data_IF_372089316376
#
_entry.id   IF_372089316376
#
_cell.length_a   1.000
_cell.length_b   1.000
_cell.length_c   1.000
_cell.angle_alpha   90.00
_cell.angle_beta   90.00
_cell.angle_gamma   90.00
#
_symmetry.space_group_name_H-M   'P 1'
#
loop_
_entity.id
_entity.type
_entity.pdbx_description
1 polymer ?
#
# COMPACT_ATOMS: atom_id res chain seq x y z
N UNK A 1 24.02 3.35 5.27
CA UNK A 1 24.29 2.36 4.88
C UNK A 1 22.84 1.92 4.28
N UNK A 2 22.70 1.89 3.48
CA UNK A 2 20.88 2.01 2.46
C UNK A 2 20.69 -0.04 2.53
N UNK A 3 19.94 -0.41 3.22
CA UNK A 3 19.56 -1.92 3.44
C UNK A 3 18.20 -2.45 2.50
N UNK A 4 18.02 -1.06 1.49
CA UNK A 4 16.63 -1.28 0.78
C UNK A 4 17.18 -2.18 -0.20
N UNK A 5 16.41 -3.16 -0.74
CA UNK A 5 16.46 -4.10 -1.74
C UNK A 5 15.16 -4.67 -2.43
N UNK A 6 14.87 -5.11 -3.74
CA UNK A 6 13.77 -4.99 -4.92
C UNK A 6 13.18 -5.81 -3.85
N UNK A 7 13.46 -6.69 -2.54
CA UNK A 7 12.68 -8.00 -1.91
C UNK A 7 11.71 -6.80 -1.12
N UNK A 8 12.06 -5.32 -0.88
CA UNK A 8 11.15 -4.53 0.02
C UNK A 8 10.04 -4.20 -0.39
N UNK A 9 9.68 -4.30 -1.92
CA UNK A 9 8.24 -4.46 -2.46
C UNK A 9 7.56 -5.18 -1.96
N UNK A 10 8.18 -6.77 -1.94
CA UNK A 10 6.77 -7.37 -1.08
C UNK A 10 6.65 -7.30 0.04
N UNK A 11 5.47 -7.81 1.06
CA UNK A 11 5.13 -8.06 2.28
C UNK A 11 6.10 -9.03 2.93
N UNK A 12 7.51 -9.21 2.62
CA UNK A 12 7.69 -10.79 3.25
C UNK A 12 9.04 -9.91 4.10
N UNK A 13 8.78 -10.02 5.73
CA UNK A 13 9.75 -10.06 6.49
C UNK A 13 10.40 -11.22 6.96
N UNK A 14 12.11 -11.17 6.61
CA UNK A 14 13.04 -12.65 7.50
C UNK A 14 12.87 -12.49 8.83
N UNK A 15 12.89 -13.92 9.25
CA UNK A 15 13.05 -14.01 10.73
C UNK A 15 14.09 -15.61 10.89
N UNK A 16 13.65 -16.16 11.87
CA UNK A 16 14.79 -17.52 11.96
C UNK A 16 13.13 -18.15 11.48
N UNK A 17 12.17 -18.04 11.87
CA UNK A 17 11.03 -19.09 11.36
C UNK A 17 11.09 -18.72 9.60
N UNK A 18 9.84 -19.67 9.75
CA UNK A 18 8.86 -19.70 7.96
C UNK A 18 8.32 -18.20 8.31
N UNK A 19 8.57 -17.60 6.69
CA UNK A 19 7.88 -16.43 6.22
C UNK A 19 6.54 -16.64 7.28
N UNK A 20 5.68 -17.19 7.08
CA UNK A 20 4.44 -16.78 7.53
C UNK A 20 4.43 -16.66 9.27
N UNK A 21 5.46 -16.76 9.63
CA UNK A 21 5.10 -16.60 10.97
C UNK A 21 6.05 -15.26 11.49
N UNK A 22 5.64 -13.67 11.82
CA UNK A 22 6.71 -12.33 11.84
C UNK A 22 7.50 -12.53 12.89
N UNK A 23 7.73 -11.38 12.80
CA UNK A 23 9.14 -11.57 13.81
C UNK A 23 9.13 -10.58 14.97
N UNK A 24 7.91 -10.55 15.12
CA UNK A 24 7.70 -9.92 16.34
C UNK A 24 5.91 -10.68 16.81
N UNK A 25 5.81 -10.24 17.58
CA UNK A 25 4.55 -11.32 18.55
C UNK A 25 3.74 -9.88 18.87
N UNK A 26 4.01 -8.78 18.60
CA UNK A 26 3.11 -7.44 19.02
C UNK A 26 1.77 -7.44 18.18
N UNK A 27 0.91 -7.64 18.93
CA UNK A 27 -0.78 -7.92 17.86
C UNK A 27 -1.01 -6.90 17.09
N UNK A 28 -0.19 -5.42 16.74
CA UNK A 28 -0.10 -4.77 16.10
C UNK A 28 0.88 -4.44 15.15
N UNK A 29 1.36 -5.74 15.13
CA UNK A 29 2.95 -5.49 14.19
C UNK A 29 2.12 -5.71 12.71
N UNK A 30 2.44 -4.66 11.63
CA UNK A 30 1.82 -4.44 10.57
C UNK A 30 3.13 -4.50 9.49
N UNK A 31 2.93 -4.81 7.82
CA UNK A 31 3.66 -4.71 6.92
C UNK A 31 2.09 -3.49 6.00
N UNK A 32 3.22 -2.29 5.90
CA UNK A 32 2.10 -1.36 4.81
C UNK A 32 2.55 -0.94 3.87
N UNK A 33 1.90 -0.54 2.60
CA UNK A 33 1.98 0.11 2.01
C UNK A 33 0.90 1.57 1.38
N UNK A 34 1.42 2.30 1.41
CA UNK A 34 0.93 3.80 1.28
C UNK A 34 1.73 4.69 0.23
N UNK A 35 0.69 4.82 -0.36
CA UNK A 35 0.91 5.38 -2.13
C UNK A 35 -0.22 6.83 -2.17
N UNK A 36 0.25 7.83 -2.58
CA UNK A 36 -0.47 8.95 -3.48
C UNK A 36 -0.26 9.73 -4.31
N UNK A 37 -1.12 9.90 -5.19
CA UNK A 37 -0.72 11.05 -6.47
C UNK A 37 -1.50 12.13 -6.25
N UNK A 38 -0.92 12.94 -6.64
CA UNK A 38 -2.12 14.01 -7.08
C UNK A 38 -1.56 14.80 -8.47
N UNK A 39 -3.06 15.40 -9.02
CA UNK A 39 -3.17 15.92 -10.45
C UNK A 39 -1.80 16.96 -10.54
N UNK A 40 -0.96 17.53 -11.54
CA UNK A 40 -0.17 18.63 -11.50
C UNK A 40 -1.09 19.66 -11.35
N UNK A 41 -2.33 20.01 -12.03
CA UNK A 41 -3.49 20.78 -12.21
C UNK A 41 -4.09 21.19 -10.53
N UNK A 42 -3.59 20.14 -9.61
CA UNK A 42 -4.53 20.00 -8.10
C UNK A 42 -6.23 19.96 -8.02
N UNK A 43 -6.57 19.71 -9.41
CA UNK A 43 -7.69 19.07 -9.52
C UNK A 43 -7.70 18.12 -8.71
N UNK A 44 -7.48 16.70 -8.53
CA UNK A 44 -7.74 15.82 -7.66
C UNK A 44 -6.12 15.77 -6.71
N UNK A 45 -6.68 14.78 -5.75
CA UNK A 45 -5.81 13.81 -5.13
C UNK A 45 -6.23 12.54 -4.72
N UNK A 46 -5.33 11.53 -4.99
CA UNK A 46 -6.00 9.91 -4.52
C UNK A 46 -4.53 9.29 -3.70
N UNK A 47 -4.87 8.10 -2.85
CA UNK A 47 -4.81 7.77 -1.50
C UNK A 47 -4.77 6.30 -2.02
N UNK A 48 -4.00 5.66 -1.98
CA UNK A 48 -4.34 3.88 -1.98
C UNK A 48 -3.27 3.69 -0.34
N UNK A 49 -3.99 2.85 0.25
CA UNK A 49 -3.59 2.35 2.04
C UNK A 49 -3.77 0.71 1.80
N UNK A 50 -2.71 0.02 1.80
CA UNK A 50 -2.83 -1.23 1.89
C UNK A 50 -1.99 -2.29 3.28
N UNK A 51 -2.81 -2.58 4.07
CA UNK A 51 -1.81 -2.85 5.61
C UNK A 51 -2.18 -4.62 5.73
N UNK A 52 -1.31 -5.35 6.41
CA UNK A 52 -1.13 -6.88 6.31
C UNK A 52 -0.95 -7.27 7.71
N UNK A 53 -2.01 -7.54 8.79
CA UNK A 53 -1.70 -7.98 10.34
C UNK A 53 -1.53 -8.76 10.14
N UNK A 54 -0.14 -10.20 10.21
CA UNK A 54 -0.26 -11.20 10.08
C UNK A 54 -0.09 -11.75 12.21
N UNK A 55 -0.24 -10.93 12.94
CA UNK A 55 -0.87 -11.70 14.36
C UNK A 55 -1.89 -11.06 14.65
N UNK A 56 -3.02 -10.63 13.56
CA UNK A 56 -4.32 -10.45 13.40
C UNK A 56 -5.25 -11.26 12.77
N UNK A 57 -4.30 -12.29 11.59
CA UNK A 57 -5.07 -12.74 10.43
C UNK A 57 -5.85 -11.83 9.93
N UNK A 58 -5.39 -10.05 9.46
CA UNK A 58 -6.05 -9.49 8.60
C UNK A 58 -5.63 -8.96 7.65
N UNK A 59 -5.71 -8.61 6.54
CA UNK A 59 -5.14 -7.69 5.70
C UNK A 59 -6.40 -6.59 5.44
N UNK A 60 -5.92 -5.25 5.30
CA UNK A 60 -6.78 -4.27 4.62
C UNK A 60 -6.43 -3.46 3.63
N UNK A 61 -7.20 -2.82 2.74
CA UNK A 61 -7.21 -2.08 1.72
C UNK A 61 -8.13 -0.38 1.99
N UNK A 62 -7.71 0.36 1.45
CA UNK A 62 -8.52 1.38 0.83
C UNK A 62 -7.74 2.42 -0.44
N UNK A 63 -8.54 2.33 -1.49
CA UNK A 63 -8.56 3.96 -1.83
C UNK A 63 -9.83 4.90 -2.24
N UNK A 64 -8.87 6.40 -1.95
CA UNK A 64 -9.79 7.34 -1.95
C UNK A 64 -8.96 8.66 -2.51
N UNK A 65 -10.28 9.12 -3.67
CA UNK A 65 -10.25 10.07 -4.14
C UNK A 65 -10.69 11.34 -3.78
N UNK A 66 -10.30 12.81 -3.45
CA UNK A 66 -10.71 13.56 -3.44
C UNK A 66 -11.07 14.60 -4.76
N UNK A 67 -12.18 14.93 -5.36
CA UNK A 67 -12.10 15.03 -6.84
C UNK A 67 -13.58 16.19 -6.58
N UNK A 68 -13.67 17.35 -6.95
CA UNK A 68 -14.65 18.64 -7.40
C UNK A 68 -15.13 18.82 -5.92
N UNK A 69 -14.64 18.83 -4.98
CA UNK A 69 -14.90 19.08 -3.37
C UNK A 69 -15.88 17.87 -2.55
N UNK A 70 -15.81 16.37 -3.12
CA UNK A 70 -16.07 15.56 -3.42
C UNK A 70 -15.05 14.47 -2.96
N UNK A 71 -15.19 13.97 -1.28
CA UNK A 71 -14.48 12.59 -1.34
C UNK A 71 -15.45 11.62 -2.02
N UNK A 72 -14.49 10.30 -2.75
CA UNK A 72 -15.14 8.71 -2.82
C UNK A 72 -13.84 8.13 -2.26
N UNK A 73 -14.57 7.00 -1.53
CA UNK A 73 -13.74 6.00 -1.01
C UNK A 73 -14.01 4.82 -1.13
N UNK A 74 -13.32 3.91 -1.27
CA UNK A 74 -13.59 2.34 -0.91
C UNK A 74 -12.56 1.37 -0.02
N UNK A 75 -13.20 1.03 1.07
CA UNK A 75 -12.28 0.11 1.88
C UNK A 75 -13.15 -1.63 1.32
N UNK A 76 -12.20 -2.30 2.32
CA UNK A 76 -12.32 -3.92 1.81
C UNK A 76 -11.23 -4.09 2.95
N UNK A 77 -11.84 -5.40 3.68
CA UNK A 77 -10.88 -6.06 4.33
C UNK A 77 -10.81 -7.23 4.01
N UNK A 78 -9.96 -8.41 4.54
CA UNK A 78 -10.37 -10.08 4.81
C UNK A 78 -9.47 -10.23 5.79
N UNK A 79 -9.17 -12.38 5.69
CA UNK A 79 -8.80 -12.63 5.82
C UNK A 79 -7.12 -13.16 5.59
N UNK A 80 -6.34 -12.38 6.19
CA UNK A 80 -4.66 -12.72 5.88
C UNK A 80 -4.53 -14.24 6.14
N UNK A 81 -3.95 -14.61 4.41
CA UNK A 81 -3.53 -16.22 4.52
C UNK A 81 -2.45 -16.32 4.78
N UNK A 82 -1.67 -17.79 4.69
CA UNK A 82 -0.49 -17.84 4.86
C UNK A 82 0.33 -17.56 3.69
N UNK A 83 0.18 -17.49 2.29
CA UNK A 83 0.76 -16.71 1.58
C UNK A 83 0.05 -15.56 1.24
N UNK A 84 1.38 -14.68 1.82
CA UNK A 84 1.24 -13.20 1.46
C UNK A 84 1.07 -12.54 0.18
N UNK A 85 1.97 -12.62 -0.42
CA UNK A 85 2.40 -12.51 -2.08
C UNK A 85 1.12 -12.52 -3.03
N UNK A 86 -0.15 -12.75 -3.04
CA UNK A 86 -1.32 -11.96 -3.45
C UNK A 86 -2.11 -10.60 -2.70
N UNK A 87 -1.64 -9.84 -3.31
CA UNK A 87 -1.90 -8.96 -2.49
C UNK A 87 -2.97 -8.24 -2.93
N UNK A 88 -4.21 -9.34 -3.13
CA UNK A 88 -5.84 -9.30 -2.90
C UNK A 88 -6.76 -8.83 -2.18
N UNK A 89 -7.59 -7.80 -2.17
CA UNK A 89 -8.12 -7.50 -1.00
C UNK A 89 -9.53 -7.09 -1.32
N UNK A 90 -10.74 -7.90 -1.33
CA UNK A 90 -11.81 -7.85 -2.01
C UNK A 90 -11.57 -7.29 -3.46
N UNK A 91 -12.19 -6.40 -4.13
CA UNK A 91 -11.77 -5.97 -5.43
C UNK A 91 -10.86 -5.33 -5.80
N UNK A 92 -9.87 -5.21 -4.88
CA UNK A 92 -8.86 -4.33 -4.83
C UNK A 92 -7.74 -5.44 -5.18
N UNK A 93 -6.87 -4.96 -5.96
CA UNK A 93 -5.23 -5.88 -6.46
C UNK A 93 -4.21 -5.00 -6.41
N UNK A 94 -3.03 -5.44 -6.20
CA UNK A 94 -1.99 -4.31 -5.97
C UNK A 94 -1.17 -5.86 -6.74
N UNK A 95 -0.04 -5.50 -8.16
CA UNK A 95 0.61 -6.23 -8.47
C UNK A 95 1.88 -5.50 -8.04
N UNK A 96 3.07 -6.06 -8.10
CA UNK A 96 4.49 -5.68 -8.29
C UNK A 96 5.01 -6.18 -9.56
N UNK A 97 4.80 -5.56 -10.79
CA UNK A 97 4.87 -5.87 -12.16
C UNK A 97 6.85 -6.06 -12.36
N UNK A 98 7.44 -4.87 -11.55
CA UNK A 98 9.05 -4.97 -11.23
C UNK A 98 9.20 -4.26 -9.98
N UNK A 99 9.95 -4.75 -8.91
CA UNK A 99 10.35 -4.68 -7.85
C UNK A 99 11.11 -3.39 -8.14
N UNK A 100 10.53 -2.26 -7.31
CA UNK A 100 11.42 -1.25 -6.64
C UNK A 100 11.32 -0.57 -8.29
N UNK A 101 10.33 -0.76 -9.16
CA UNK A 101 10.26 0.24 -10.55
C UNK A 101 8.84 0.62 -11.06
N UNK A 102 8.02 -0.61 -10.88
CA UNK A 102 6.53 -0.31 -11.24
C UNK A 102 5.88 -1.53 -10.80
N UNK A 103 4.90 -0.92 -10.62
CA UNK A 103 3.50 -1.47 -9.96
C UNK A 103 1.98 -1.52 -10.31
N UNK A 104 0.99 -2.00 -10.40
CA UNK A 104 -0.30 -1.79 -10.76
C UNK A 104 -1.18 -2.16 -9.94
N UNK A 105 -2.02 -0.62 -9.77
CA UNK A 105 -3.45 -1.15 -8.65
C UNK A 105 -4.43 -0.62 -9.09
N UNK A 106 -5.40 -1.69 -8.58
CA UNK A 106 -6.71 -2.04 -9.92
C UNK A 106 -7.91 -1.83 -8.93
N UNK A 107 -8.89 -1.21 -8.49
CA UNK A 107 -9.90 -1.19 -7.66
C UNK A 107 -11.45 -1.61 -9.07
N UNK A 108 -11.93 -3.26 -8.91
CA UNK A 108 -13.25 -2.70 -8.98
C UNK A 108 -14.66 -2.50 -8.48
N UNK A 109 -14.92 -1.77 -7.98
CA UNK A 109 -16.09 -1.52 -6.81
C UNK A 109 -17.35 -2.21 -7.71
N UNK A 110 -18.09 -3.34 -6.65
CA UNK A 110 -19.00 -3.96 -7.29
C UNK A 110 -20.57 -3.43 -7.69
N UNK A 111 -20.37 -1.54 -7.21
CA UNK A 111 -21.90 -0.99 -6.87
C UNK A 111 -21.26 -0.20 -8.18
N UNK A 112 -19.91 -0.28 -9.29
CA UNK A 112 -19.72 1.00 -9.98
C UNK A 112 -19.38 2.22 -9.97
N UNK A 113 -18.98 3.07 -8.62
CA UNK A 113 -19.43 3.99 -8.08
C UNK A 113 -17.80 4.71 -8.18
N UNK A 114 -16.84 3.73 -7.64
CA UNK A 114 -15.52 4.13 -7.84
C UNK A 114 -14.59 2.72 -8.51
N UNK A 115 -14.01 3.02 -9.74
CA UNK A 115 -13.06 1.99 -10.07
C UNK A 115 -12.00 2.49 -10.82
N UNK A 116 -10.78 2.43 -10.60
CA UNK A 116 -9.73 1.98 -11.25
C UNK A 116 -8.86 1.96 -11.47
N UNK A 117 -7.75 1.86 -12.54
CA UNK A 117 -6.57 0.97 -12.57
C UNK A 117 -5.45 1.90 -13.08
N UNK A 118 -4.33 1.56 -12.44
CA UNK A 118 -3.39 2.70 -12.06
C UNK A 118 -2.26 1.66 -12.10
N UNK A 119 -1.24 2.47 -13.14
CA UNK A 119 0.30 2.02 -12.97
C UNK A 119 1.42 3.50 -12.70
N UNK A 120 2.21 2.69 -11.30
CA UNK A 120 3.18 3.84 -10.84
C UNK A 120 4.10 3.50 -11.73
N UNK A 121 5.27 3.91 -12.08
CA UNK A 121 6.34 3.92 -12.74
C UNK A 121 7.21 4.57 -11.47
N UNK A 122 8.45 4.56 -10.99
CA UNK A 122 9.44 4.97 -10.43
C UNK A 122 10.31 6.34 -11.13
N UNK A 123 10.69 7.12 -10.88
CA UNK A 123 11.44 7.90 -11.61
C UNK A 123 12.58 8.38 -10.47
N UNK A 124 12.63 8.18 -9.21
CA UNK A 124 13.90 8.47 -8.47
C UNK A 124 14.31 6.78 -7.99
N UNK A 125 15.19 6.65 -6.98
CA UNK A 125 15.80 5.47 -6.16
C UNK A 125 14.80 5.66 -4.83
N UNK A 126 14.47 4.31 -4.77
CA UNK A 126 14.13 4.22 -3.11
C UNK A 126 14.92 4.75 -2.10
N UNK A 127 14.60 5.91 -1.49
CA UNK A 127 14.86 6.62 -0.44
C UNK A 127 14.51 5.97 1.35
N UNK A 128 15.62 5.12 1.68
CA UNK A 128 15.12 5.16 2.81
C UNK A 128 15.20 5.68 4.23
N UNK A 129 14.16 5.79 5.04
CA UNK A 129 13.94 7.06 6.25
C UNK A 129 14.25 6.44 7.31
N UNK A 130 15.10 6.95 8.09
CA UNK A 130 15.39 6.91 9.57
C UNK A 130 14.51 6.16 9.96
N UNK A 131 14.75 4.78 11.04
CA UNK A 131 14.38 4.23 11.71
C UNK A 131 13.41 4.83 12.38
N UNK A 132 11.91 4.39 12.45
CA UNK A 132 11.46 4.66 13.93
C UNK A 132 10.93 4.12 14.85
N UNK A 133 11.63 4.35 16.00
CA UNK A 133 11.64 3.52 17.39
C UNK A 133 10.57 4.44 18.58
N UNK A 134 9.84 3.28 18.70
CA UNK A 134 8.54 3.88 19.92
C UNK A 134 8.36 3.00 21.36
N UNK A 135 8.82 3.77 22.64
CA UNK A 135 9.31 2.87 23.30
C UNK A 135 7.52 3.39 25.00
N UNK A 136 8.03 2.35 24.85
CA UNK A 136 6.48 2.69 26.71
C UNK A 136 7.41 1.80 27.82
N UNK A 137 7.91 2.57 28.31
CA UNK A 137 9.05 1.34 29.48
C UNK A 137 9.99 0.77 28.90
N UNK A 138 9.90 -0.44 29.49
CA UNK A 138 10.69 -1.44 28.52
C UNK A 138 10.13 -1.76 27.52
N UNK A 139 9.17 -1.86 27.04
CA UNK A 139 7.71 -2.46 25.51
C UNK A 139 8.13 -1.36 24.50
N UNK A 140 8.44 -2.23 23.33
CA UNK A 140 8.62 -2.03 22.13
C UNK A 140 7.22 -1.67 21.67
N UNK A 141 6.54 -0.66 21.36
CA UNK A 141 5.39 -0.56 21.07
C UNK A 141 5.69 -0.46 19.22
N UNK A 142 6.15 0.77 18.90
CA UNK A 142 6.85 0.13 17.32
C UNK A 142 8.54 0.71 17.02
N UNK A 143 8.69 -0.34 15.68
CA UNK A 143 10.01 -0.42 15.78
C UNK A 143 9.90 -0.72 13.96
N UNK A 144 9.99 0.35 13.12
CA UNK A 144 10.02 0.63 11.57
C UNK A 144 10.97 0.66 11.10
N UNK A 145 10.93 0.50 9.78
CA UNK A 145 12.08 1.17 8.77
C UNK A 145 10.78 1.38 7.85
N UNK A 146 11.05 2.43 7.10
CA UNK A 146 10.34 2.80 6.00
C UNK A 146 11.11 3.31 4.54
N UNK A 147 10.70 2.92 3.56
CA UNK A 147 11.18 3.70 2.31
C UNK A 147 9.92 5.18 1.37
N UNK A 148 10.34 5.73 1.08
CA UNK A 148 9.69 6.74 -0.13
C UNK A 148 10.08 6.93 -1.33
N UNK A 149 9.49 7.03 -2.23
CA UNK A 149 10.12 6.66 -3.83
C UNK A 149 9.23 7.44 -4.46
N UNK A 150 9.59 8.37 -5.66
CA UNK A 150 8.65 8.86 -6.64
C UNK A 150 8.71 8.81 -7.68
N UNK A 151 7.57 9.20 -8.27
CA UNK A 151 7.37 8.33 -9.52
C UNK A 151 6.22 9.34 -10.62
N UNK A 152 5.44 8.21 -11.65
CA UNK A 152 4.84 9.02 -12.11
C UNK A 152 3.75 7.73 -11.87
N UNK A 153 2.09 8.56 -11.93
CA UNK A 153 0.78 7.40 -12.04
C UNK A 153 0.07 7.83 -13.38
N UNK A 154 0.18 6.56 -13.81
CA UNK A 154 -0.98 6.51 -15.53
C UNK A 154 -1.90 6.12 -15.75
N UNK A 155 -3.00 5.97 -16.27
CA UNK A 155 -3.67 4.97 -16.12
C UNK A 155 -5.56 5.90 -16.10
N UNK A 156 -6.58 5.38 -15.21
CA UNK A 156 -7.11 5.89 -15.59
C UNK A 156 -8.36 5.78 -13.62
N UNK A 157 -9.24 6.92 -13.78
CA UNK A 157 -9.87 6.85 -12.52
C UNK A 157 -11.38 6.97 -12.76
N UNK A 158 -12.09 5.99 -11.93
CA UNK A 158 -13.31 6.77 -12.59
C UNK A 158 -14.52 6.98 -11.55
N UNK A 159 -15.23 7.84 -11.12
CA UNK A 159 -16.10 8.45 -9.93
C UNK A 159 -17.73 8.84 -10.98
N UNK A 160 -18.40 8.46 -9.74
CA UNK A 160 -19.70 9.47 -10.02
C UNK A 160 -19.62 10.29 -11.10
N UNK A 161 -18.62 11.45 -10.62
CA UNK A 161 -18.17 12.24 -11.09
C UNK A 161 -17.66 12.70 -12.41
N UNK A 162 -17.43 11.84 -13.02
CA UNK A 162 -16.49 11.51 -13.87
C UNK A 162 -14.92 10.70 -14.16
N UNK A 163 -14.72 10.78 -15.00
CA UNK A 163 -13.55 10.16 -15.26
C UNK A 163 -12.09 10.81 -15.67
N UNK A 164 -11.06 10.60 -14.95
CA UNK A 164 -10.00 10.99 -15.10
C UNK A 164 -8.67 10.00 -15.20
N UNK A 165 -7.64 10.69 -15.73
CA UNK A 165 -6.30 10.41 -16.05
C UNK A 165 -5.37 10.56 -15.73
N UNK A 166 -4.75 10.45 -14.48
CA UNK A 166 -3.47 10.73 -13.81
C UNK A 166 -1.99 10.22 -14.53
#
# INVERSE_FOLDING_TARGET
MNYITPFDDYPIHQAVEPITIPGSTDRNFYDRYFFNGMDPENEYIFEIGIALYPNRHVMDAHFSISYKGKQYSFHASQRLDKNRLPINIGPMCLTIDEPMNELTFSLKDPDNKLNCNLKFSANSVAHQEPRSLLMEGTRTIMNTIRFTQLGKWTGQIFTEAGSLKP
#
